data_IF_557315017868
#
_entry.id   IF_557315017868
#
_cell.length_a   1.000
_cell.length_b   1.000
_cell.length_c   1.000
_cell.angle_alpha   90.00
_cell.angle_beta   90.00
_cell.angle_gamma   90.00
#
_symmetry.space_group_name_H-M   'P 1'
#
loop_
_entity.id
_entity.type
_entity.pdbx_description
1 polymer ?
#
# COMPACT_ATOMS: atom_id res chain seq x y z
N UNK A 1 10.57 -16.54 -50.95
CA UNK A 1 11.09 -17.88 -50.53
C UNK A 1 11.44 -18.19 -48.85
N UNK A 2 10.72 -19.01 -48.38
CA UNK A 2 11.08 -18.85 -47.29
C UNK A 2 12.75 -19.57 -46.70
N UNK A 3 13.04 -18.87 -45.67
CA UNK A 3 13.98 -19.56 -44.76
C UNK A 3 13.69 -18.87 -43.51
N UNK A 4 13.00 -20.02 -42.69
CA UNK A 4 12.88 -20.32 -41.44
C UNK A 4 13.94 -19.95 -40.01
N UNK A 5 13.65 -18.82 -39.56
CA UNK A 5 14.18 -19.08 -37.94
C UNK A 5 13.84 -20.21 -37.48
N UNK A 6 15.26 -20.78 -37.10
CA UNK A 6 15.04 -22.07 -36.28
C UNK A 6 14.59 -22.00 -34.62
N UNK A 7 13.66 -22.49 -33.74
CA UNK A 7 13.38 -22.15 -32.62
C UNK A 7 14.45 -22.44 -31.82
N UNK A 8 15.06 -21.71 -31.09
CA UNK A 8 15.77 -21.39 -29.85
C UNK A 8 16.27 -20.14 -29.74
N UNK A 9 15.84 -19.62 -28.46
CA UNK A 9 16.77 -18.35 -27.83
C UNK A 9 16.82 -17.10 -28.71
N UNK A 10 16.68 -15.84 -27.57
CA UNK A 10 17.15 -14.62 -27.88
C UNK A 10 17.31 -13.73 -29.13
N UNK A 11 16.47 -12.87 -29.01
CA UNK A 11 15.83 -11.55 -29.67
C UNK A 11 16.58 -11.11 -30.72
N UNK A 12 15.98 -10.85 -31.61
CA UNK A 12 16.28 -10.18 -32.72
C UNK A 12 16.46 -8.80 -32.88
N UNK A 13 17.78 -8.76 -32.07
CA UNK A 13 18.33 -6.96 -31.76
C UNK A 13 18.24 -6.53 -33.21
N UNK A 14 16.97 -6.08 -33.50
CA UNK A 14 16.65 -5.08 -34.83
C UNK A 14 18.01 -3.65 -34.17
N UNK A 15 18.91 -3.97 -34.99
CA UNK A 15 19.46 -2.52 -34.52
C UNK A 15 19.11 -1.41 -35.78
N UNK A 16 17.95 -0.75 -35.47
CA UNK A 16 17.52 0.76 -36.60
C UNK A 16 18.11 1.60 -35.85
N UNK A 17 18.36 2.77 -36.51
CA UNK A 17 18.77 4.01 -36.39
C UNK A 17 17.74 4.76 -35.13
N UNK A 18 18.21 5.28 -34.14
CA UNK A 18 17.77 6.02 -33.08
C UNK A 18 16.49 6.74 -33.18
N UNK A 19 15.53 6.57 -33.42
CA UNK A 19 14.17 7.11 -33.51
C UNK A 19 13.76 6.41 -32.09
N UNK A 20 13.75 7.86 -31.22
CA UNK A 20 13.19 7.88 -29.89
C UNK A 20 12.19 7.59 -30.10
N UNK A 21 11.80 6.67 -29.74
CA UNK A 21 10.34 5.96 -29.27
C UNK A 21 10.11 6.79 -28.30
N UNK A 22 8.72 7.02 -28.49
CA UNK A 22 7.93 7.72 -26.81
C UNK A 22 8.02 6.83 -25.84
N UNK A 23 8.78 7.19 -25.01
CA UNK A 23 9.00 6.90 -23.71
C UNK A 23 7.36 5.97 -23.35
N UNK A 24 6.85 4.58 -22.75
CA UNK A 24 5.73 4.11 -22.94
C UNK A 24 4.76 4.95 -22.39
N UNK A 25 3.34 5.24 -22.36
CA UNK A 25 2.88 6.13 -21.31
C UNK A 25 2.75 5.39 -20.31
N UNK A 26 3.24 5.93 -18.89
CA UNK A 26 2.76 5.75 -17.21
C UNK A 26 1.64 4.60 -17.75
N UNK A 27 1.61 3.87 -16.83
CA UNK A 27 0.42 2.89 -17.37
C UNK A 27 -0.85 3.10 -15.84
N UNK A 28 0.12 3.96 -15.22
CA UNK A 28 -0.89 4.45 -14.11
C UNK A 28 -1.59 6.08 -14.37
N UNK A 29 -1.66 6.46 -15.78
CA UNK A 29 -2.12 7.37 -16.48
C UNK A 29 -3.77 7.38 -17.25
N UNK A 30 -3.97 6.32 -17.39
CA UNK A 30 -5.06 5.45 -17.70
C UNK A 30 -6.70 5.36 -16.61
N UNK A 31 -5.56 5.60 -15.48
CA UNK A 31 -7.01 5.08 -13.93
C UNK A 31 -7.17 6.83 -13.78
N UNK A 32 -8.42 6.70 -13.61
CA UNK A 32 -9.33 7.54 -13.11
C UNK A 32 -10.09 7.12 -11.48
N UNK A 33 -9.50 8.11 -10.00
CA UNK A 33 -10.38 7.59 -9.10
C UNK A 33 -11.89 7.70 -9.35
N UNK A 34 -12.09 6.26 -8.95
CA UNK A 34 -13.66 6.54 -8.50
C UNK A 34 -14.46 7.24 -7.58
N UNK A 35 -15.50 7.76 -7.57
CA UNK A 35 -15.99 8.49 -6.31
C UNK A 35 -16.86 7.52 -5.72
N UNK A 36 -16.43 8.07 -4.44
CA UNK A 36 -16.76 7.77 -3.09
C UNK A 36 -17.76 8.60 -2.47
N UNK A 37 -19.29 7.44 -1.92
CA UNK A 37 -19.95 8.95 -1.22
C UNK A 37 -19.65 8.87 0.03
N UNK A 38 -19.39 8.29 0.59
CA UNK A 38 -19.30 7.68 2.07
C UNK A 38 -18.37 6.42 2.62
N UNK A 39 -17.94 6.61 3.31
CA UNK A 39 -17.14 6.06 4.05
C UNK A 39 -17.78 5.78 5.73
N UNK A 40 -16.98 4.43 5.93
CA UNK A 40 -17.88 3.53 7.38
C UNK A 40 -16.62 2.86 7.90
N UNK A 41 -16.43 2.66 9.11
CA UNK A 41 -15.60 2.13 10.30
C UNK A 41 -16.56 1.35 10.97
N UNK A 42 -15.64 0.16 11.50
CA UNK A 42 -16.25 -0.61 12.42
C UNK A 42 -16.69 0.32 13.75
N UNK A 43 -15.98 0.68 13.83
CA UNK A 43 -16.24 1.57 15.53
C UNK A 43 -15.46 2.92 15.81
N UNK A 44 -16.04 3.58 16.31
CA UNK A 44 -15.63 5.11 16.33
C UNK A 44 -14.89 5.15 17.60
N UNK A 45 -13.35 5.34 17.89
CA UNK A 45 -12.97 5.73 18.78
C UNK A 45 -12.64 7.24 20.02
N UNK A 46 -13.29 8.23 18.55
CA UNK A 46 -13.50 9.95 18.96
C UNK A 46 -14.02 10.31 17.46
N UNK A 47 -14.87 11.22 17.90
CA UNK A 47 -15.04 12.62 17.30
C UNK A 47 -13.93 13.14 16.19
N UNK A 48 -12.67 13.50 16.82
CA UNK A 48 -11.43 13.68 16.08
C UNK A 48 -10.98 12.74 15.25
N UNK A 49 -10.89 11.62 14.78
CA UNK A 49 -10.98 10.52 13.85
C UNK A 49 -12.10 9.78 12.90
N UNK A 50 -13.22 10.58 12.23
CA UNK A 50 -14.14 10.25 11.75
C UNK A 50 -14.25 9.31 10.57
N UNK A 51 -14.65 8.39 10.12
CA UNK A 51 -14.60 8.05 8.52
C UNK A 51 -13.99 8.65 7.37
N UNK A 52 -15.17 9.84 7.31
CA UNK A 52 -15.04 10.94 6.43
C UNK A 52 -13.46 11.48 6.06
N UNK A 53 -12.82 11.48 6.69
CA UNK A 53 -10.83 11.55 6.56
C UNK A 53 -10.30 10.28 5.95
N UNK A 54 -10.97 9.42 5.47
CA UNK A 54 -10.52 8.24 4.54
C UNK A 54 -11.05 8.68 2.70
N UNK A 55 -11.20 10.18 2.60
CA UNK A 55 -12.30 10.09 1.52
C UNK A 55 -12.10 11.64 1.41
N UNK A 56 -11.20 12.25 2.44
CA UNK A 56 -11.13 13.61 1.75
C UNK A 56 -10.20 14.48 1.06
N UNK A 57 -9.57 13.65 0.49
CA UNK A 57 -7.98 14.02 -0.15
C UNK A 57 -7.21 14.28 0.42
N UNK A 58 -7.12 14.62 1.67
CA UNK A 58 -5.86 14.93 2.85
C UNK A 58 -5.38 14.25 3.36
N UNK A 59 -4.16 13.57 3.02
CA UNK A 59 -3.45 12.76 3.56
C UNK A 59 -2.88 12.42 4.70
N UNK A 60 -3.16 14.05 4.98
CA UNK A 60 -2.38 14.61 6.62
C UNK A 60 -3.50 14.54 7.67
N UNK A 61 -4.67 14.07 6.99
CA UNK A 61 -6.14 13.66 7.75
C UNK A 61 -6.00 11.84 7.74
N UNK A 62 -6.75 11.62 9.03
CA UNK A 62 -6.46 10.03 9.52
C UNK A 62 -8.02 9.64 10.07
N UNK A 63 -8.46 8.43 9.90
CA UNK A 63 -9.80 7.96 10.84
C UNK A 63 -9.10 6.84 11.30
N UNK A 64 -9.32 6.26 12.18
CA UNK A 64 -9.14 5.48 13.17
C UNK A 64 -10.43 4.57 13.86
N UNK A 65 -10.30 3.42 14.34
CA UNK A 65 -11.20 2.42 15.08
C UNK A 65 -10.61 2.40 16.37
N UNK A 66 -11.53 1.72 17.18
CA UNK A 66 -10.69 1.11 18.41
C UNK A 66 -9.68 0.16 18.02
N UNK A 67 -8.81 -0.26 19.59
CA UNK A 67 -7.75 -1.13 18.87
C UNK A 67 -8.73 -2.63 19.11
N UNK A 68 -8.73 -3.87 18.41
CA UNK A 68 -8.57 -5.38 18.60
C UNK A 68 -10.33 -5.09 18.16
N UNK A 69 -11.03 -4.34 17.64
CA UNK A 69 -12.53 -5.29 17.47
C UNK A 69 -12.72 -5.60 16.07
N UNK A 70 -11.79 -6.15 15.63
CA UNK A 70 -12.09 -6.29 13.89
C UNK A 70 -12.49 -5.46 13.09
N UNK A 71 -11.41 -4.89 13.24
CA UNK A 71 -11.42 -3.91 12.57
C UNK A 71 -11.35 -3.71 10.99
N UNK A 72 -12.57 -2.94 10.46
CA UNK A 72 -12.58 -2.64 8.79
C UNK A 72 -12.80 -1.09 8.99
N UNK A 73 -12.49 -1.06 7.39
CA UNK A 73 -12.99 0.43 6.88
C UNK A 73 -13.99 -0.06 5.72
N UNK A 74 -15.02 0.98 5.06
CA UNK A 74 -15.54 0.61 4.16
C UNK A 74 -15.93 1.52 3.33
N UNK A 75 -16.03 1.82 2.03
CA UNK A 75 -15.97 2.97 1.45
C UNK A 75 -17.79 2.44 0.40
N UNK A 76 -18.55 3.36 0.11
CA UNK A 76 -19.79 3.58 -0.45
C UNK A 76 -19.24 4.04 -1.88
N UNK A 77 -19.06 3.71 -2.62
CA UNK A 77 -18.89 4.24 -4.29
C UNK A 77 -20.50 4.52 -4.60
N UNK A 78 -20.53 6.11 -5.68
CA UNK A 78 -21.29 6.36 -5.67
C UNK A 78 -22.14 5.38 -7.10
N UNK A 79 -21.77 5.12 -7.37
CA UNK A 79 -22.25 3.87 -8.83
C UNK A 79 -21.30 2.22 -8.93
N UNK A 80 -22.44 1.34 -9.07
CA UNK A 80 -21.48 0.46 -9.56
C UNK A 80 -20.55 0.49 -10.43
N UNK A 81 -19.23 0.13 -10.50
CA UNK A 81 -18.06 0.56 -10.58
C UNK A 81 -16.96 -0.19 -11.17
N UNK A 82 -16.17 -0.91 -12.27
CA UNK A 82 -14.87 -1.73 -12.28
C UNK A 82 -13.60 -1.08 -11.02
N UNK A 83 -13.53 -1.45 -10.06
CA UNK A 83 -12.40 -0.99 -9.16
C UNK A 83 -11.08 -2.22 -9.50
N UNK A 84 -10.20 -1.44 -10.45
CA UNK A 84 -8.88 -1.67 -10.77
C UNK A 84 -7.88 -2.17 -9.80
N UNK A 85 -7.54 -1.40 -8.88
CA UNK A 85 -6.70 -0.94 -8.09
C UNK A 85 -7.22 -0.26 -6.76
N UNK A 86 -6.74 -0.53 -5.67
CA UNK A 86 -6.86 0.08 -4.54
C UNK A 86 -5.76 0.88 -4.22
N UNK A 87 -5.77 2.61 -3.26
CA UNK A 87 -4.35 3.26 -2.63
C UNK A 87 -4.74 3.23 -0.92
N UNK A 88 -3.79 2.64 -0.42
CA UNK A 88 -3.89 2.95 1.01
C UNK A 88 -3.01 3.59 1.62
N UNK A 89 -3.41 4.67 2.23
CA UNK A 89 -2.08 5.90 2.75
C UNK A 89 -2.10 5.60 4.70
N UNK A 90 -1.37 4.85 4.64
CA UNK A 90 -1.05 4.65 6.04
C UNK A 90 -0.87 6.01 6.96
N UNK A 91 -1.55 5.97 8.02
CA UNK A 91 -1.09 7.33 9.36
C UNK A 91 0.80 7.12 9.61
N UNK A 92 1.54 8.04 9.36
CA UNK A 92 2.56 8.53 9.86
C UNK A 92 3.03 8.86 11.22
N UNK A 93 2.23 10.13 11.56
CA UNK A 93 2.35 11.31 12.69
C UNK A 93 3.05 11.05 13.53
N UNK A 94 2.92 9.78 14.48
CA UNK A 94 4.30 9.12 15.47
C UNK A 94 4.84 8.26 14.80
N UNK A 95 5.83 8.51 14.51
CA UNK A 95 6.88 7.30 13.96
C UNK A 95 6.79 6.22 15.13
N UNK A 96 6.64 4.88 14.05
CA UNK A 96 6.48 3.82 15.02
C UNK A 96 5.36 3.23 15.79
N UNK A 97 4.83 3.97 16.15
CA UNK A 97 3.86 3.14 17.59
C UNK A 97 2.49 2.67 16.61
N UNK A 98 2.22 3.94 15.49
CA UNK A 98 1.28 3.97 14.66
C UNK A 98 1.10 3.04 13.83
N UNK A 99 2.48 3.21 12.68
CA UNK A 99 2.28 3.03 11.30
C UNK A 99 2.35 1.78 11.51
N UNK A 100 3.26 0.88 12.52
CA UNK A 100 2.84 -0.44 13.02
C UNK A 100 1.80 -1.42 12.99
N UNK A 101 0.44 -0.15 13.27
CA UNK A 101 -0.52 -1.24 13.76
C UNK A 101 -1.52 -1.33 12.25
N UNK A 102 -1.29 -1.12 11.03
CA UNK A 102 -1.92 -1.36 9.88
C UNK A 102 -1.49 -3.11 9.52
N UNK A 103 -0.87 -3.83 10.03
CA UNK A 103 -0.30 -5.07 9.45
C UNK A 103 -0.76 -5.62 8.51
N UNK A 104 -1.55 -7.00 8.45
CA UNK A 104 -2.16 -7.50 7.20
C UNK A 104 -3.39 -7.11 6.92
N UNK A 105 -3.85 -6.98 5.87
CA UNK A 105 -5.09 -6.37 5.65
C UNK A 105 -5.89 -6.80 4.46
N UNK A 106 -7.26 -7.82 3.95
CA UNK A 106 -7.27 -7.52 2.95
C UNK A 106 -8.75 -7.16 2.58
N UNK A 107 -8.75 -6.62 1.62
CA UNK A 107 -10.05 -5.79 0.64
C UNK A 107 -10.84 -6.53 0.00
N UNK A 108 -12.27 -6.80 0.19
CA UNK A 108 -13.04 -6.85 -0.27
C UNK A 108 -14.08 -6.13 -1.15
N UNK A 109 -15.09 -6.69 -1.79
CA UNK A 109 -16.04 -5.90 -2.22
C UNK A 109 -17.01 -6.67 -1.53
N UNK A 110 -18.75 -5.85 -1.41
CA UNK A 110 -19.70 -6.78 -0.79
C UNK A 110 -20.94 -5.76 -0.94
N UNK A 111 -21.93 -5.87 -0.53
CA UNK A 111 -23.27 -5.25 -0.26
C UNK A 111 -23.51 -4.70 0.41
N UNK A 112 -22.59 -4.42 1.57
CA UNK A 112 -23.12 -3.26 3.06
C UNK A 112 -21.59 -3.05 3.41
N UNK A 113 -21.36 -2.27 4.04
CA UNK A 113 -20.09 -1.54 4.97
C UNK A 113 -19.70 -3.10 5.69
N UNK A 114 -18.83 -3.55 6.41
CA UNK A 114 -18.15 -4.41 6.82
C UNK A 114 -18.00 -6.07 6.32
N UNK A 115 -18.99 -5.95 5.46
CA UNK A 115 -19.71 -7.37 4.81
C UNK A 115 -17.92 -8.49 4.28
N UNK A 116 -17.90 -9.14 4.91
CA UNK A 116 -16.63 -9.71 4.67
C UNK A 116 -17.34 -11.68 4.53
N UNK A 117 -17.64 -11.90 4.72
CA UNK A 117 -18.24 -13.17 4.81
C UNK A 117 -20.00 -13.31 4.23
N UNK A 118 -20.50 -12.49 4.02
CA UNK A 118 -21.93 -12.87 3.67
C UNK A 118 -21.54 -13.79 1.63
N UNK A 119 -22.94 -13.95 1.13
CA UNK A 119 -22.32 -14.88 -0.42
C UNK A 119 -22.25 -13.91 -0.83
N UNK A 120 -22.61 -12.26 -0.65
CA UNK A 120 -21.91 -10.97 -1.77
C UNK A 120 -20.58 -10.46 -1.65
N UNK A 121 -20.23 -11.09 -0.48
CA UNK A 121 -18.88 -10.72 0.03
C UNK A 121 -17.32 -11.51 -1.32
N UNK A 122 -16.83 -10.79 -2.16
CA UNK A 122 -16.22 -11.55 -3.00
C UNK A 122 -14.63 -10.85 -2.32
N UNK A 123 -13.63 -11.79 -1.81
CA UNK A 123 -12.47 -10.96 -1.46
C UNK A 123 -12.14 -10.64 -2.99
N UNK A 124 -10.85 -9.53 -3.07
CA UNK A 124 -10.32 -9.03 -4.11
C UNK A 124 -9.12 -8.94 -4.19
N UNK A 125 -8.45 -8.71 -2.87
CA UNK A 125 -6.71 -9.55 -2.39
C UNK A 125 -6.99 -9.17 -0.74
N UNK A 126 -5.28 -9.39 -0.72
CA UNK A 126 -4.98 -9.25 0.69
C UNK A 126 -3.37 -8.02 0.75
N UNK A 127 -2.62 -7.47 1.60
CA UNK A 127 -1.64 -6.81 1.76
C UNK A 127 -0.74 -6.81 3.03
N UNK A 128 0.20 -7.05 3.47
CA UNK A 128 0.67 -6.64 4.76
C UNK A 128 1.62 -5.25 4.62
N UNK A 129 1.45 -4.73 5.67
CA UNK A 129 2.52 -3.62 5.79
C UNK A 129 3.45 -4.13 7.12
N UNK A 130 4.74 -4.20 6.62
CA UNK A 130 5.72 -4.24 7.62
C UNK A 130 5.97 -2.62 8.06
N UNK A 131 6.21 -2.32 9.26
CA UNK A 131 6.66 -1.10 9.30
C UNK A 131 8.49 -1.17 10.49
N UNK A 132 9.04 -1.00 9.28
CA UNK A 132 10.50 -1.87 9.54
C UNK A 132 11.12 -0.97 10.40
N UNK A 133 11.49 -0.75 11.67
CA UNK A 133 12.16 0.13 12.73
C UNK A 133 13.67 -0.06 12.56
N UNK A 134 14.44 -1.40 12.29
CA UNK A 134 15.38 -1.93 12.43
C UNK A 134 16.44 -1.62 10.97
N UNK A 135 16.02 -1.34 10.14
CA UNK A 135 17.41 -0.89 8.73
C UNK A 135 17.56 0.55 8.98
N UNK A 136 17.29 1.42 10.14
CA UNK A 136 18.11 2.40 9.55
C UNK A 136 19.22 2.95 10.68
N UNK A 137 19.22 2.35 11.71
CA UNK A 137 20.36 2.10 12.67
C UNK A 137 21.50 1.07 12.53
N UNK A 138 21.85 0.33 11.80
CA UNK A 138 22.55 -0.82 11.13
C UNK A 138 23.43 -0.48 10.10
N UNK A 139 22.99 0.82 9.21
CA UNK A 139 23.81 1.20 7.96
C UNK A 139 24.98 2.48 8.66
N UNK A 140 25.67 2.86 9.64
CA UNK A 140 25.98 3.48 10.58
C UNK A 140 26.78 2.82 11.41
N UNK A 141 27.89 1.65 10.99
CA UNK A 141 28.82 1.25 11.81
C UNK A 141 29.67 0.41 11.05
N UNK A 142 30.11 0.63 9.24
CA UNK A 142 31.33 -0.85 8.94
C UNK A 142 32.73 0.12 8.94
N UNK A 143 33.87 0.27 9.96
CA UNK A 143 34.14 0.94 10.49
C UNK A 143 35.60 1.46 11.55
N UNK A 144 35.93 -0.34 11.58
CA UNK A 144 37.53 -0.52 12.27
C UNK A 144 37.27 -0.55 13.78
N UNK A 145 38.66 -0.69 14.77
CA UNK A 145 38.52 -1.34 16.24
C UNK A 145 39.30 -0.20 17.02
N UNK A 146 38.96 -0.01 18.43
CA UNK A 146 40.11 0.57 18.96
C UNK A 146 39.40 0.20 20.63
N UNK A 147 40.20 -1.17 20.80
CA UNK A 147 40.88 -1.34 22.39
C UNK A 147 40.03 -0.58 23.27
N UNK A 148 39.05 -1.40 24.51
CA UNK A 148 38.68 -1.20 25.29
C UNK A 148 40.23 -1.55 26.58
N UNK A 149 41.37 -1.11 26.90
CA UNK A 149 41.48 -1.15 28.15
C UNK A 149 41.00 -0.59 29.43
N UNK A 150 40.60 -2.04 30.07
CA UNK A 150 39.85 -1.89 31.57
C UNK A 150 41.08 -1.41 32.28
N UNK A 151 40.59 -0.17 32.76
CA UNK A 151 41.42 0.17 34.27
C UNK A 151 40.51 1.14 34.97
N UNK A 152 40.20 2.17 35.82
CA UNK A 152 39.89 1.08 37.36
C UNK A 152 38.95 2.45 38.06
N UNK A 153 38.87 2.21 39.30
CA UNK A 153 38.54 3.54 40.56
C UNK A 153 36.88 3.76 40.56
N UNK A 154 36.57 3.18 41.41
CA UNK A 154 35.96 3.62 42.62
C UNK A 154 35.21 2.72 43.35
#
# INVERSE_FOLDING_TARGET
GLDNCPNDHFFCRQVGPTWMAPSPPSRWSLYSPVQVDKAFLSSSPSYVYPAKFVIDDDIDTFAATRKREGNWISLQLSQATYVQYVQLYNRVDLEGSWPAQLGTFEVFVGSAPGDTSSSSAVLCGAAEYHYLWNFIRQSHHSGHPMDKKSEVDK
#
